data_IF_246694874836
#
_entry.id   IF_246694874836
#
_cell.length_a   1.000
_cell.length_b   1.000
_cell.length_c   1.000
_cell.angle_alpha   90.00
_cell.angle_beta   90.00
_cell.angle_gamma   90.00
#
_symmetry.space_group_name_H-M   'P 1'
#
loop_
_entity.id
_entity.type
_entity.pdbx_description
1 polymer ?
#
# COMPACT_ATOMS: atom_id res chain seq x y z
N UNK A 1 11.64 -9.83 -37.59
CA UNK A 1 10.60 -10.49 -36.67
C UNK A 1 10.70 -10.71 -35.35
N UNK A 2 10.46 -10.39 -34.50
CA UNK A 2 9.91 -8.68 -33.85
C UNK A 2 10.05 -8.58 -32.94
N UNK A 3 11.37 -7.83 -32.40
CA UNK A 3 11.34 -6.86 -31.14
C UNK A 3 10.58 -6.03 -31.02
N UNK A 4 9.22 -5.81 -31.61
CA UNK A 4 7.93 -4.79 -31.21
C UNK A 4 7.42 -5.51 -30.73
N UNK A 5 6.67 -4.48 -29.82
CA UNK A 5 5.46 -5.42 -28.39
C UNK A 5 6.58 -5.90 -27.50
N UNK A 6 7.63 -5.59 -26.79
CA UNK A 6 7.51 -5.59 -25.35
C UNK A 6 6.51 -4.52 -25.21
N UNK A 7 5.26 -4.89 -24.63
CA UNK A 7 4.21 -3.97 -24.29
C UNK A 7 4.78 -3.61 -22.91
N UNK A 8 5.39 -2.15 -23.22
CA UNK A 8 5.59 -1.44 -21.98
C UNK A 8 4.33 -1.65 -20.53
N UNK A 9 4.22 -2.83 -20.14
CA UNK A 9 3.44 -2.58 -18.65
C UNK A 9 3.80 -1.27 -18.09
N UNK A 10 2.55 -0.49 -17.92
CA UNK A 10 2.33 0.71 -17.82
C UNK A 10 2.44 0.61 -16.31
N UNK A 11 2.64 1.50 -15.13
CA UNK A 11 2.61 1.15 -13.73
C UNK A 11 1.30 1.40 -13.84
N UNK A 12 0.81 1.15 -12.28
CA UNK A 12 -0.43 1.71 -11.88
C UNK A 12 -0.34 3.33 -11.65
N UNK A 13 0.76 3.81 -12.04
CA UNK A 13 0.76 5.07 -10.87
C UNK A 13 0.96 5.99 -12.68
N UNK A 14 1.40 5.14 -13.45
CA UNK A 14 1.52 5.52 -15.07
C UNK A 14 0.17 5.90 -15.79
N UNK A 15 -0.07 4.44 -15.53
CA UNK A 15 -1.93 4.41 -15.97
C UNK A 15 -3.01 5.35 -15.17
N UNK A 16 -2.54 5.58 -13.76
CA UNK A 16 -3.28 7.00 -13.26
C UNK A 16 -3.15 8.49 -14.33
N UNK A 17 -1.67 8.42 -14.05
CA UNK A 17 -1.36 9.43 -14.50
C UNK A 17 -2.06 10.16 -16.32
N UNK A 18 -2.03 8.87 -17.06
CA UNK A 18 -3.16 8.85 -18.53
C UNK A 18 -4.69 9.10 -18.21
N UNK A 19 -4.86 8.09 -17.10
CA UNK A 19 -6.29 8.66 -16.74
C UNK A 19 -6.65 10.28 -16.33
N UNK A 20 -6.05 10.52 -15.37
CA UNK A 20 -6.28 11.79 -15.24
C UNK A 20 -6.16 12.90 -16.32
N UNK A 21 -5.05 12.69 -17.33
CA UNK A 21 -4.52 13.89 -18.39
C UNK A 21 -5.58 13.82 -19.39
N UNK A 22 -6.32 12.63 -19.57
CA UNK A 22 -7.67 12.88 -20.37
C UNK A 22 -8.17 13.68 -20.29
N UNK A 23 -8.74 14.12 -19.12
CA UNK A 23 -9.93 15.32 -18.34
C UNK A 23 -9.39 16.24 -19.33
N UNK A 24 -10.48 17.31 -19.88
CA UNK A 24 -10.00 18.48 -20.30
C UNK A 24 -10.72 19.47 -19.27
N UNK A 25 -11.73 19.42 -18.69
CA UNK A 25 -12.54 20.34 -18.15
C UNK A 25 -12.50 20.10 -16.46
N UNK A 26 -11.13 19.52 -16.22
CA UNK A 26 -11.09 19.43 -14.76
C UNK A 26 -11.57 18.34 -14.31
N UNK A 27 -10.79 17.35 -13.63
CA UNK A 27 -11.30 16.37 -12.56
C UNK A 27 -12.32 16.07 -11.57
N UNK A 28 -13.15 14.89 -11.16
CA UNK A 28 -13.99 15.71 -9.86
C UNK A 28 -13.26 14.87 -9.41
N UNK A 29 -13.83 14.97 -7.64
CA UNK A 29 -13.53 14.21 -6.36
C UNK A 29 -13.97 12.41 -6.73
N UNK A 30 -15.49 12.31 -7.66
CA UNK A 30 -15.64 10.65 -8.04
C UNK A 30 -15.17 10.23 -8.93
N UNK A 31 -14.81 11.38 -10.41
CA UNK A 31 -13.62 10.36 -10.57
C UNK A 31 -12.33 10.27 -9.93
N UNK A 32 -11.95 10.52 -8.89
CA UNK A 32 -10.65 10.21 -8.32
C UNK A 32 -10.81 8.51 -7.75
N UNK A 33 -12.16 8.92 -7.05
CA UNK A 33 -12.60 7.58 -6.36
C UNK A 33 -12.62 6.44 -7.55
N UNK A 34 -13.01 6.56 -8.66
CA UNK A 34 -13.11 5.76 -9.29
C UNK A 34 -11.90 5.33 -10.08
N UNK A 35 -11.33 6.14 -10.74
CA UNK A 35 -9.77 5.59 -11.29
C UNK A 35 -8.85 5.06 -10.22
N UNK A 36 -9.12 5.49 -8.60
CA UNK A 36 -8.42 4.68 -7.77
C UNK A 36 -9.14 3.21 -7.61
N UNK A 37 -9.99 3.03 -7.68
CA UNK A 37 -10.38 1.41 -7.57
C UNK A 37 -10.24 0.87 -8.97
N UNK A 38 -10.63 1.22 -10.11
CA UNK A 38 -10.04 1.19 -11.43
C UNK A 38 -8.66 0.59 -11.54
N UNK A 39 -7.83 1.21 -11.09
CA UNK A 39 -6.50 1.06 -11.24
C UNK A 39 -5.85 0.37 -10.09
N UNK A 40 -5.93 0.23 -8.83
CA UNK A 40 -5.54 -0.26 -7.81
C UNK A 40 -6.68 -1.29 -6.95
N UNK A 41 -7.86 -1.10 -7.51
CA UNK A 41 -8.85 -2.40 -6.91
C UNK A 41 -9.23 -2.40 -5.16
N UNK A 42 -8.93 -1.28 -5.10
CA UNK A 42 -9.59 -0.87 -3.59
C UNK A 42 -10.47 0.24 -3.19
N UNK A 43 -11.22 0.33 -2.32
CA UNK A 43 -12.48 1.41 -2.08
C UNK A 43 -11.50 2.54 -0.98
N UNK A 44 -11.29 3.68 -1.85
CA UNK A 44 -10.58 4.29 -0.78
C UNK A 44 -11.79 4.99 -0.38
N UNK A 45 -13.41 5.33 -0.83
CA UNK A 45 -14.20 5.79 0.03
C UNK A 45 -14.21 4.93 1.33
N UNK A 46 -14.37 3.73 1.43
CA UNK A 46 -14.39 2.78 2.92
C UNK A 46 -13.21 3.37 3.66
N UNK A 47 -11.99 3.71 3.59
CA UNK A 47 -11.05 4.35 4.38
C UNK A 47 -11.24 5.70 5.04
N UNK A 48 -11.14 5.69 6.42
CA UNK A 48 -11.40 6.63 7.11
C UNK A 48 -10.56 7.59 6.86
N UNK A 49 -10.11 8.79 6.81
CA UNK A 49 -9.20 10.04 6.46
C UNK A 49 -8.72 10.06 8.06
N UNK A 50 -7.28 10.39 7.75
CA UNK A 50 -6.23 10.77 9.06
C UNK A 50 -7.08 11.95 9.58
N UNK A 51 -7.27 11.82 10.46
CA UNK A 51 -7.78 12.94 11.30
C UNK A 51 -6.65 13.27 11.77
N UNK A 52 -5.83 14.46 11.29
CA UNK A 52 -4.74 15.18 11.87
C UNK A 52 -5.30 16.23 12.74
N UNK A 53 -6.12 16.11 13.93
CA UNK A 53 -5.93 16.58 15.50
C UNK A 53 -4.84 17.10 16.02
N UNK A 54 -4.12 18.01 15.33
CA UNK A 54 -3.33 18.36 16.26
C UNK A 54 -4.03 18.76 17.51
N UNK A 55 -3.51 18.76 18.47
CA UNK A 55 -4.08 19.23 19.91
C UNK A 55 -4.43 20.51 20.07
N UNK A 56 -5.23 21.51 19.73
CA UNK A 56 -5.55 22.72 20.32
C UNK A 56 -5.82 23.97 18.91
N UNK A 57 -6.49 23.18 18.18
CA UNK A 57 -6.97 24.23 17.25
C UNK A 57 -8.38 23.77 16.55
N UNK A 58 -9.13 24.66 17.09
CA UNK A 58 -10.82 24.65 16.79
C UNK A 58 -11.58 23.36 15.93
N UNK A 59 -12.07 22.77 15.51
CA UNK A 59 -13.30 22.68 14.37
C UNK A 59 -12.71 21.72 13.56
N UNK A 60 -12.15 20.05 14.09
CA UNK A 60 -11.93 19.23 13.13
C UNK A 60 -13.33 18.78 12.54
N UNK A 61 -13.74 19.40 11.32
CA UNK A 61 -14.75 18.54 10.94
C UNK A 61 -14.05 17.69 10.30
N UNK A 62 -14.64 16.59 10.71
CA UNK A 62 -14.56 15.14 10.35
C UNK A 62 -15.57 15.39 8.74
N UNK A 63 -14.36 15.46 7.89
CA UNK A 63 -14.19 15.97 6.35
C UNK A 63 -14.46 13.87 6.07
N UNK A 64 -15.44 13.79 5.17
CA UNK A 64 -15.62 12.46 4.57
C UNK A 64 -14.38 12.90 3.63
N UNK A 65 -14.05 11.27 3.40
CA UNK A 65 -13.18 11.09 2.22
C UNK A 65 -12.92 12.45 1.37
N UNK A 66 -14.45 11.87 0.72
CA UNK A 66 -14.98 12.69 -0.33
C UNK A 66 -14.97 14.38 -0.22
N UNK A 67 -15.23 14.86 0.84
CA UNK A 67 -15.19 16.19 1.22
C UNK A 67 -13.76 17.01 1.02
N UNK A 68 -12.99 15.70 2.10
CA UNK A 68 -11.32 16.57 1.75
C UNK A 68 -10.85 16.37 0.42
N UNK A 69 -11.44 15.81 -0.50
CA UNK A 69 -10.61 15.87 -2.27
C UNK A 69 -11.08 16.32 -2.80
N UNK A 70 -12.22 17.00 -2.51
CA UNK A 70 -13.73 17.66 -3.00
C UNK A 70 -13.01 19.33 -2.75
N UNK A 71 -12.19 19.97 -1.87
CA UNK A 71 -11.70 20.73 -0.92
C UNK A 71 -10.37 20.79 -1.69
N UNK A 72 -9.35 20.05 -1.66
CA UNK A 72 -8.13 19.80 -2.28
C UNK A 72 -7.88 20.38 -4.18
N UNK A 73 -9.22 19.66 -4.52
CA UNK A 73 -9.62 19.87 -5.80
C UNK A 73 -9.89 21.57 -5.79
N UNK A 74 -10.96 21.97 -5.43
CA UNK A 74 -11.26 23.31 -5.24
C UNK A 74 -10.16 24.30 -5.25
N UNK A 75 -9.00 24.08 -4.08
CA UNK A 75 -8.18 25.25 -3.61
C UNK A 75 -6.95 25.03 -5.23
N UNK A 76 -7.43 24.00 -6.14
CA UNK A 76 -5.91 24.03 -6.95
C UNK A 76 -6.58 25.28 -8.27
N UNK A 77 -5.92 26.22 -8.34
CA UNK A 77 -5.90 26.93 -9.73
C UNK A 77 -6.36 26.75 -10.85
N UNK A 78 -5.40 25.73 -11.25
CA UNK A 78 -4.94 24.79 -12.22
C UNK A 78 -5.15 23.73 -12.08
N UNK A 79 -4.76 22.93 -13.70
CA UNK A 79 -5.25 21.25 -13.85
C UNK A 79 -4.60 20.70 -13.32
N UNK A 80 -4.55 19.90 -12.07
CA UNK A 80 -4.35 19.13 -11.22
C UNK A 80 -3.60 17.73 -12.20
N UNK A 81 -2.07 17.26 -11.21
CA UNK A 81 -1.74 16.25 -12.00
C UNK A 81 -1.89 15.20 -11.14
N UNK A 82 -1.78 13.64 -11.95
CA UNK A 82 -1.75 12.12 -11.21
C UNK A 82 -1.15 12.32 -10.04
N UNK A 83 0.54 12.74 -10.10
CA UNK A 83 1.37 12.83 -8.94
C UNK A 83 0.98 13.35 -8.18
N UNK A 84 -0.07 14.98 -8.23
CA UNK A 84 -0.54 15.50 -6.75
C UNK A 84 -1.35 14.96 -5.98
N UNK A 85 -2.63 14.46 -6.93
CA UNK A 85 -3.65 13.97 -6.54
C UNK A 85 -2.99 12.27 -5.80
N UNK A 86 -1.92 11.55 -5.98
CA UNK A 86 -1.34 10.86 -4.90
C UNK A 86 -0.93 11.11 -4.07
N UNK A 87 -0.13 12.72 -3.69
CA UNK A 87 0.24 12.90 -2.97
C UNK A 87 -0.58 13.36 -1.54
N UNK A 88 -1.69 13.87 -2.42
CA UNK A 88 -2.78 14.49 -1.30
C UNK A 88 -3.59 12.88 -0.73
N UNK A 89 -3.61 12.48 -1.84
CA UNK A 89 -4.14 10.49 -0.97
C UNK A 89 -3.41 10.47 0.41
N UNK A 90 -1.70 10.17 -0.47
CA UNK A 90 -1.00 10.16 0.92
C UNK A 90 -1.19 10.58 2.42
N UNK A 91 -1.22 12.26 1.95
CA UNK A 91 -1.50 13.01 3.16
C UNK A 91 -2.82 12.87 3.93
N UNK A 92 -4.04 12.52 2.93
CA UNK A 92 -5.22 12.67 3.23
C UNK A 92 -6.19 10.87 4.11
N UNK A 93 -5.31 10.14 3.57
CA UNK A 93 -5.10 8.85 3.97
C UNK A 93 -4.26 7.60 4.42
N UNK A 94 -2.96 8.65 4.38
CA UNK A 94 -1.97 7.21 4.41
C UNK A 94 -1.31 6.41 3.29
N UNK A 95 -1.87 6.76 2.41
CA UNK A 95 -1.58 5.56 1.26
C UNK A 95 -0.62 6.31 0.32
N UNK A 96 0.21 5.24 0.17
CA UNK A 96 1.23 5.84 -1.01
C UNK A 96 0.85 5.13 -1.76
N UNK A 97 0.42 5.21 -2.67
CA UNK A 97 0.07 5.00 -4.31
C UNK A 97 0.95 4.61 -5.19
N UNK A 98 2.38 5.72 -4.91
CA UNK A 98 3.68 5.46 -6.23
C UNK A 98 4.46 4.32 -4.89
N UNK A 99 4.26 4.09 -4.06
CA UNK A 99 4.49 2.43 -3.13
C UNK A 99 4.04 1.43 -3.64
N UNK A 100 2.67 1.33 -3.41
CA UNK A 100 1.77 0.60 -4.24
C UNK A 100 1.76 -0.41 -5.40
N UNK A 101 2.07 1.11 -6.40
CA UNK A 101 2.45 0.62 -7.99
C UNK A 101 4.07 0.24 -8.14
N UNK A 102 4.85 0.72 -7.32
CA UNK A 102 6.31 -0.04 -7.65
C UNK A 102 6.79 -1.56 -6.92
N UNK A 103 5.15 -1.74 -6.26
CA UNK A 103 5.55 -2.99 -5.87
C UNK A 103 4.58 -4.75 -6.36
N UNK A 104 4.05 -3.63 -7.33
CA UNK A 104 3.14 -4.40 -8.70
C UNK A 104 4.50 -5.48 -8.99
N UNK A 105 4.22 -7.13 -8.86
CA UNK A 105 5.04 -7.85 -9.30
C UNK A 105 6.34 -8.51 -8.36
N UNK A 106 6.27 -7.78 -7.07
CA UNK A 106 7.39 -7.93 -6.11
C UNK A 106 6.84 -9.37 -5.20
N UNK A 107 5.70 -10.00 -5.67
CA UNK A 107 5.19 -10.95 -5.29
C UNK A 107 5.11 -11.13 -3.87
N UNK A 108 4.40 -9.52 -3.57
CA UNK A 108 3.95 -9.39 -1.89
C UNK A 108 2.36 -8.67 -1.91
N UNK A 109 1.80 -9.65 -0.71
CA UNK A 109 0.12 -9.21 -0.85
C UNK A 109 0.59 -7.81 0.30
N UNK A 110 -0.53 -6.95 0.47
CA UNK A 110 -0.41 -5.94 1.40
C UNK A 110 -1.91 -5.55 1.99
N UNK A 111 -2.05 -6.14 3.18
CA UNK A 111 -3.19 -5.86 3.94
C UNK A 111 -3.94 -4.61 4.90
N UNK A 112 -4.49 -3.62 4.44
CA UNK A 112 -3.83 -2.50 5.52
C UNK A 112 -5.42 -2.10 5.36
N UNK A 113 -6.00 -0.94 6.71
CA UNK A 113 -6.85 -0.21 6.47
C UNK A 113 -8.23 -1.37 6.37
N UNK A 114 -8.11 -2.26 6.59
CA UNK A 114 -9.01 -3.95 6.60
C UNK A 114 -9.77 -4.06 5.21
N UNK A 115 -8.56 -3.63 4.17
CA UNK A 115 -8.74 -4.25 2.40
C UNK A 115 -7.65 -4.65 2.35
N UNK A 116 -7.49 -5.51 1.53
CA UNK A 116 -6.29 -5.37 0.35
C UNK A 116 -5.93 -4.73 -0.62
N UNK A 117 -4.96 -3.90 0.14
CA UNK A 117 -4.32 -2.54 -1.31
C UNK A 117 -3.66 -3.31 -2.08
N UNK A 118 -3.34 -4.13 -2.05
CA UNK A 118 -2.24 -5.24 -3.11
C UNK A 118 -2.40 -6.74 -2.98
N UNK A 119 -2.51 -7.61 -4.19
CA UNK A 119 -2.72 -9.01 -3.49
C UNK A 119 -2.71 -9.83 -5.26
N UNK A 120 -2.08 -10.66 -5.49
CA UNK A 120 -2.08 -11.23 -6.47
C UNK A 120 -1.96 -12.59 -6.49
N UNK A 121 -3.04 -13.32 -6.82
CA UNK A 121 -2.66 -15.41 -7.03
C UNK A 121 -0.89 -16.14 -6.50
N UNK A 122 -0.26 -15.24 -7.09
CA UNK A 122 0.82 -15.92 -7.33
C UNK A 122 1.69 -15.00 -5.91
N UNK A 123 1.22 -14.22 -5.41
CA UNK A 123 2.27 -13.43 -4.10
C UNK A 123 2.26 -14.82 -3.17
N UNK A 124 3.61 -14.17 -2.66
CA UNK A 124 4.56 -15.52 -1.71
C UNK A 124 4.56 -14.73 -0.22
N UNK A 125 3.75 -13.69 0.07
CA UNK A 125 4.31 -13.09 1.45
C UNK A 125 3.18 -12.61 1.95
N UNK A 126 2.41 -11.96 2.71
CA UNK A 126 1.37 -10.80 3.51
C UNK A 126 2.25 -10.13 4.61
N UNK A 127 2.02 -9.20 4.46
CA UNK A 127 2.07 -8.09 4.75
C UNK A 127 0.72 -7.35 5.47
N UNK A 128 0.31 -7.29 6.80
CA UNK A 128 -0.77 -6.97 7.29
C UNK A 128 -0.48 -6.20 8.26
N UNK A 129 -0.95 -5.09 8.04
CA UNK A 129 -1.10 -4.03 8.90
C UNK A 129 -2.69 -3.29 9.56
N UNK A 130 -2.40 -2.96 11.01
CA UNK A 130 -3.42 -2.91 11.95
C UNK A 130 -4.26 -1.62 11.46
N UNK A 131 -5.53 -1.27 11.95
CA UNK A 131 -5.82 -0.12 11.07
C UNK A 131 -5.13 1.79 11.26
N UNK A 132 -4.74 1.44 12.58
CA UNK A 132 -3.82 2.56 13.48
C UNK A 132 -2.17 2.46 12.50
N UNK A 133 -2.32 1.63 11.98
CA UNK A 133 -0.44 1.04 11.21
C UNK A 133 0.44 1.19 12.46
N UNK A 134 -0.12 0.31 13.89
CA UNK A 134 0.80 0.59 15.13
C UNK A 134 1.38 -0.53 14.97
N UNK A 135 0.95 -1.58 14.35
CA UNK A 135 1.13 -2.99 14.22
C UNK A 135 1.66 -3.58 13.04
N UNK A 136 2.55 -5.06 12.82
CA UNK A 136 2.34 -5.33 11.41
C UNK A 136 2.63 -6.94 11.82
N UNK A 137 2.07 -7.89 11.25
CA UNK A 137 2.28 -9.18 10.55
C UNK A 137 2.27 -9.40 9.44
N UNK A 138 3.65 -10.40 9.76
CA UNK A 138 3.99 -11.06 8.51
C UNK A 138 3.85 -12.84 8.57
N UNK A 139 3.33 -13.46 7.30
CA UNK A 139 2.93 -15.18 7.08
C UNK A 139 2.98 -15.02 5.65
N UNK A 140 2.96 -16.46 5.22
CA UNK A 140 2.78 -16.71 4.42
C UNK A 140 1.74 -17.17 3.43
N UNK A 141 1.65 -16.58 1.94
CA UNK A 141 0.26 -17.23 1.53
C UNK A 141 -0.02 -18.68 1.42
N UNK A 142 -1.25 -18.94 0.87
CA UNK A 142 -0.96 -20.49 0.62
C UNK A 142 -0.81 -20.88 -0.81
N UNK A 143 -0.04 -19.98 -1.50
CA UNK A 143 0.83 -19.97 -3.00
C UNK A 143 2.40 -20.62 -2.60
N UNK A 144 2.65 -19.16 -1.86
CA UNK A 144 3.91 -20.53 -1.01
C UNK A 144 4.06 -21.72 -0.42
N UNK A 145 3.10 -21.78 0.44
CA UNK A 145 2.96 -23.30 1.09
C UNK A 145 2.76 -24.42 -0.53
N UNK A 146 2.09 -24.36 -1.17
CA UNK A 146 1.68 -25.42 -2.23
C UNK A 146 2.83 -25.31 -2.89
N UNK A 147 3.89 -24.23 -2.86
CA UNK A 147 5.25 -24.74 -4.16
C UNK A 147 6.47 -24.85 -3.10
N UNK A 148 6.23 -24.76 -2.33
CA UNK A 148 6.99 -25.05 -0.83
C UNK A 148 7.07 -26.52 -0.38
N UNK A 149 5.97 -26.14 0.19
CA UNK A 149 5.51 -27.36 1.58
C UNK A 149 5.59 -26.63 2.60
N UNK A 150 6.15 -25.32 2.94
CA UNK A 150 6.49 -25.14 4.18
C UNK A 150 4.93 -24.43 4.53
N UNK A 151 5.16 -24.47 6.24
CA UNK A 151 4.15 -24.00 6.51
C UNK A 151 3.94 -23.17 7.67
N UNK A 152 4.89 -22.39 7.55
CA UNK A 152 5.78 -21.73 8.30
C UNK A 152 6.86 -20.34 7.68
N UNK A 153 7.06 -19.37 7.86
CA UNK A 153 7.98 -18.57 7.39
C UNK A 153 9.39 -19.16 6.76
N UNK A 154 9.92 -18.81 5.77
CA UNK A 154 11.17 -19.68 6.11
C UNK A 154 12.74 -19.00 6.99
N UNK A 155 13.16 -19.42 7.21
CA UNK A 155 14.31 -19.34 7.98
C UNK A 155 15.70 -17.95 7.64
N UNK A 156 15.49 -17.93 6.24
CA UNK A 156 16.20 -16.46 5.71
C UNK A 156 15.31 -15.01 6.07
N UNK A 157 14.17 -15.44 5.63
CA UNK A 157 12.99 -14.07 5.95
C UNK A 157 12.75 -14.13 7.56
N UNK A 158 12.56 -15.13 8.15
CA UNK A 158 12.56 -14.57 10.04
C UNK A 158 13.99 -14.09 10.27
N UNK A 159 15.03 -14.50 10.14
CA UNK A 159 16.76 -14.17 10.36
C UNK A 159 17.10 -12.66 9.45
N UNK A 160 16.11 -12.18 8.75
CA UNK A 160 15.93 -10.50 8.05
C UNK A 160 15.07 -10.25 8.84
N UNK A 161 13.81 -10.59 9.76
CA UNK A 161 13.13 -9.71 10.23
C UNK A 161 12.83 -9.62 11.58
N UNK A 162 14.11 -10.48 12.45
CA UNK A 162 14.40 -10.17 13.73
C UNK A 162 14.73 -8.91 13.88
N UNK A 163 16.39 -8.68 13.36
CA UNK A 163 16.88 -7.63 13.56
C UNK A 163 15.86 -6.03 13.66
N UNK A 164 14.72 -6.23 12.87
CA UNK A 164 14.01 -5.27 12.77
C UNK A 164 13.07 -4.77 13.96
N UNK A 165 13.23 -6.10 14.50
CA UNK A 165 12.55 -6.10 16.15
C UNK A 165 10.89 -7.12 15.88
N UNK A 166 11.37 -7.85 14.95
CA UNK A 166 9.84 -8.60 14.78
C UNK A 166 10.13 -9.95 15.62
N UNK A 167 9.16 -10.23 16.28
CA UNK A 167 9.30 -11.33 17.23
C UNK A 167 8.08 -12.29 16.59
N UNK A 168 8.50 -13.95 17.03
CA UNK A 168 7.26 -14.80 16.80
C UNK A 168 6.66 -14.33 18.39
N UNK A 169 4.80 -14.45 17.82
CA UNK A 169 3.48 -13.79 18.23
C UNK A 169 2.92 -15.60 18.55
N UNK A 170 2.79 -16.12 19.65
CA UNK A 170 2.44 -17.50 19.42
C UNK A 170 0.96 -17.89 19.60
N UNK A 171 0.72 -16.81 19.81
CA UNK A 171 -1.03 -16.64 20.17
C UNK A 171 -2.00 -16.63 19.02
N UNK A 172 -0.86 -15.68 18.20
CA UNK A 172 -1.43 -15.39 16.17
C UNK A 172 -1.09 -16.17 15.52
N UNK A 173 -0.11 -17.08 15.77
CA UNK A 173 0.69 -18.11 15.08
C UNK A 173 1.59 -17.44 14.11
N UNK A 174 2.61 -16.41 14.16
CA UNK A 174 2.94 -15.26 13.05
C UNK A 174 4.07 -14.60 13.50
N UNK A 175 4.96 -14.11 12.72
CA UNK A 175 5.84 -13.21 12.98
C UNK A 175 5.20 -11.81 13.15
N UNK A 176 5.43 -10.68 14.02
CA UNK A 176 4.55 -9.53 14.71
C UNK A 176 5.51 -8.31 15.02
N UNK A 177 4.73 -7.61 14.82
CA UNK A 177 6.08 -5.86 15.32
C UNK A 177 4.50 -5.25 15.70
N UNK A 178 5.31 -4.62 17.03
CA UNK A 178 4.09 -3.82 17.53
C UNK A 178 5.22 -2.31 17.76
N UNK A 179 4.75 -1.19 17.39
CA UNK A 179 5.90 0.30 17.69
C UNK A 179 5.47 -0.01 19.28
N UNK A 180 6.25 0.13 20.01
CA UNK A 180 6.38 0.25 21.49
C UNK A 180 6.12 1.73 22.07
N UNK A 181 5.76 3.06 21.42
CA UNK A 181 5.61 3.88 21.57
C UNK A 181 3.78 4.29 21.32
N UNK A 182 3.48 3.28 20.90
CA UNK A 182 2.00 2.92 20.18
C UNK A 182 1.46 4.35 19.00
N UNK A 183 2.16 5.10 18.83
CA UNK A 183 2.25 5.34 17.64
C UNK A 183 2.04 5.10 16.09
N UNK A 184 1.74 5.25 14.37
CA UNK A 184 1.72 4.72 13.77
C UNK A 184 3.52 4.40 13.52
N UNK A 185 3.81 3.16 12.83
CA UNK A 185 4.84 2.48 12.32
C UNK A 185 5.06 3.79 11.10
N UNK A 186 6.55 4.72 11.55
CA UNK A 186 6.59 5.21 10.18
C UNK A 186 7.07 4.92 9.09
N UNK A 187 6.96 5.36 7.94
CA UNK A 187 6.92 5.12 6.58
C UNK A 187 8.69 4.32 6.52
N UNK A 188 9.39 4.74 6.77
CA UNK A 188 11.36 4.44 6.85
C UNK A 188 11.33 3.07 7.29
N UNK A 189 10.27 2.69 8.37
CA UNK A 189 10.25 1.45 9.12
C UNK A 189 9.57 0.83 7.88
N UNK A 190 8.53 0.84 7.53
CA UNK A 190 7.57 -0.25 6.16
C UNK A 190 8.63 -0.52 5.28
N UNK A 191 9.22 0.79 4.73
CA UNK A 191 10.31 0.50 3.54
C UNK A 191 11.30 -0.45 3.65
N UNK A 192 11.69 -0.87 5.21
CA UNK A 192 13.11 -1.38 5.81
C UNK A 192 12.62 -3.29 5.99
N UNK A 193 11.38 -3.31 6.64
CA UNK A 193 10.44 -4.87 6.42
C UNK A 193 9.92 -5.11 4.65
N UNK A 194 9.55 -4.43 3.83
CA UNK A 194 9.46 -4.41 2.51
C UNK A 194 10.48 -5.28 2.01
N UNK A 195 11.34 -4.29 1.67
CA UNK A 195 12.98 -4.17 1.11
C UNK A 195 13.62 -5.79 1.73
N UNK A 196 13.48 -6.03 3.59
CA UNK A 196 14.01 -6.79 3.74
C UNK A 196 12.95 -8.47 2.99
N UNK A 197 11.54 -8.36 2.75
CA UNK A 197 10.74 -9.40 2.11
C UNK A 197 10.98 -9.70 0.67
N UNK A 198 11.67 -8.62 -0.22
CA UNK A 198 11.85 -8.62 -1.40
C UNK A 198 13.69 -9.27 -1.52
N UNK A 199 14.06 -8.58 -0.92
CA UNK A 199 15.41 -9.68 -0.75
C UNK A 199 15.19 -10.79 -1.00
N UNK A 200 14.60 -11.42 -0.01
CA UNK A 200 14.62 -13.07 0.69
C UNK A 200 13.92 -13.80 -0.44
N UNK A 201 12.54 -12.94 -1.56
CA UNK A 201 12.20 -13.26 -2.68
C UNK A 201 13.29 -12.79 -3.97
N UNK A 202 13.96 -12.32 -4.31
CA UNK A 202 14.62 -12.35 -5.28
C UNK A 202 15.98 -13.29 -4.68
N UNK A 203 16.17 -13.39 -3.58
CA UNK A 203 17.52 -14.46 -3.37
C UNK A 203 16.95 -15.92 -3.21
N UNK A 204 16.05 -16.20 -2.64
CA UNK A 204 15.77 -17.65 -2.60
C UNK A 204 14.55 -18.18 -3.51
N UNK A 205 13.66 -17.05 -3.84
CA UNK A 205 12.14 -17.76 -4.44
C UNK A 205 11.97 -17.15 -5.75
N UNK A 206 13.23 -16.43 -6.66
CA UNK A 206 12.93 -15.80 -7.65
C UNK A 206 12.97 -16.60 -8.96
N UNK A 207 12.79 -18.00 -8.90
CA UNK A 207 12.38 -19.55 -9.87
C UNK A 207 11.12 -19.94 -9.06
N UNK A 208 10.53 -19.41 -8.79
CA UNK A 208 8.90 -19.50 -8.78
C UNK A 208 7.88 -18.88 -9.36
#
# INVERSE_FOLDING_TARGET
MSKELEEKRHTKAEGMDKLIDSYEKGISSSDIFTIVNQIFKFDLEAIPALSNATEGTLEVLSLTPRVALHTYLEQCADKVTGAEIRKMINQTFGINLDALSALEGARISLYSKSQWMLQHDEDLFVVHTGIGDVDVKIFQTTYFSEQTGLEELPNDLIQALIPLGYYYDAEIGSYYFSNPTGDAVPDAFKGQTIMAIIKVITHSYSHL
#
